data_IF_364867482026
#
_entry.id   IF_364867482026
#
_cell.length_a   1.000
_cell.length_b   1.000
_cell.length_c   1.000
_cell.angle_alpha   90.00
_cell.angle_beta   90.00
_cell.angle_gamma   90.00
#
_symmetry.space_group_name_H-M   'P 1'
#
loop_
_entity.id
_entity.type
_entity.pdbx_description
1 polymer ?
#
# COMPACT_ATOMS: atom_id res chain seq x y z
N UNK A 1 2.76 -1.99 24.98
CA UNK A 1 3.01 -2.31 23.80
C UNK A 1 2.00 -3.18 22.84
N UNK A 2 0.55 -2.67 22.74
CA UNK A 2 -0.01 -3.92 21.68
C UNK A 2 0.13 -4.22 20.43
N UNK A 3 0.85 -5.38 20.10
CA UNK A 3 1.05 -6.15 19.10
C UNK A 3 -0.55 -5.55 18.00
N UNK A 4 -0.37 -4.73 17.08
CA UNK A 4 -1.38 -4.51 16.51
C UNK A 4 -1.02 -5.66 15.21
N UNK A 5 -2.59 -6.41 15.07
CA UNK A 5 -2.28 -7.64 14.43
C UNK A 5 -2.86 -7.00 12.97
N UNK A 6 -1.77 -7.15 12.24
CA UNK A 6 -1.79 -6.43 10.88
C UNK A 6 -2.64 -6.98 9.86
N UNK A 7 -2.80 -8.51 10.51
CA UNK A 7 -3.56 -9.71 9.68
C UNK A 7 -2.55 -10.26 8.93
N UNK A 8 -1.23 -10.17 9.29
CA UNK A 8 0.11 -10.92 7.97
C UNK A 8 0.20 -12.52 8.60
N UNK A 9 -0.22 -13.34 7.50
CA UNK A 9 -0.07 -15.00 8.30
C UNK A 9 1.00 -15.09 7.66
N UNK A 10 2.08 -15.65 8.33
CA UNK A 10 2.90 -16.07 7.86
C UNK A 10 3.14 -17.74 7.85
N UNK A 11 3.76 -18.28 7.02
CA UNK A 11 3.88 -20.17 6.67
C UNK A 11 5.11 -20.30 6.55
N UNK A 12 5.87 -20.87 7.26
CA UNK A 12 7.41 -21.55 6.84
C UNK A 12 7.27 -22.83 6.40
N UNK A 13 7.79 -23.34 5.21
CA UNK A 13 8.14 -25.17 5.00
C UNK A 13 9.30 -25.02 4.15
N UNK A 14 9.80 -26.38 4.48
CA UNK A 14 10.99 -26.78 4.28
C UNK A 14 10.49 -27.52 2.81
N UNK A 15 11.52 -27.25 1.81
CA UNK A 15 11.44 -27.90 0.73
C UNK A 15 12.44 -28.58 0.71
N UNK A 16 11.65 -30.11 0.69
CA UNK A 16 12.83 -30.72 0.30
C UNK A 16 13.46 -31.40 -0.81
N UNK A 17 13.23 -31.07 -2.31
CA UNK A 17 13.62 -30.84 -3.30
C UNK A 17 14.86 -29.97 -3.58
N UNK A 18 14.27 -28.58 -3.03
CA UNK A 18 15.42 -27.72 -3.10
C UNK A 18 16.31 -27.22 -1.54
N UNK A 19 16.42 -28.02 -0.84
CA UNK A 19 16.60 -27.86 0.54
C UNK A 19 16.41 -26.47 0.76
N UNK A 20 16.02 -25.85 0.71
CA UNK A 20 15.52 -24.09 1.08
C UNK A 20 14.51 -24.18 1.90
N UNK A 21 14.49 -23.35 3.12
CA UNK A 21 13.57 -23.00 3.84
C UNK A 21 12.55 -21.96 3.34
N UNK A 22 11.50 -22.01 2.58
CA UNK A 22 10.33 -21.25 1.93
C UNK A 22 9.59 -20.65 2.85
N UNK A 23 9.63 -19.22 3.34
CA UNK A 23 8.66 -18.69 3.96
C UNK A 23 7.46 -17.46 3.63
N UNK A 24 6.27 -18.43 3.35
CA UNK A 24 5.11 -17.57 2.21
C UNK A 24 4.46 -16.72 3.54
N UNK A 25 4.59 -14.90 2.62
CA UNK A 25 3.73 -14.15 3.93
C UNK A 25 2.22 -14.06 2.88
N UNK A 26 0.95 -14.15 3.84
CA UNK A 26 -0.64 -13.72 3.10
C UNK A 26 -1.04 -12.81 3.74
N UNK A 27 -1.76 -11.72 3.42
CA UNK A 27 -2.42 -11.21 3.81
C UNK A 27 -3.84 -10.43 3.17
N UNK A 28 -4.82 -10.46 3.68
CA UNK A 28 -6.48 -10.17 3.23
C UNK A 28 -5.90 -9.01 3.25
N UNK A 29 -6.00 -8.47 1.70
CA UNK A 29 -5.97 -6.76 1.06
C UNK A 29 -7.63 -6.46 0.84
N UNK A 30 -8.30 -6.80 0.85
CA UNK A 30 -9.61 -6.79 0.53
C UNK A 30 -10.04 -5.39 1.38
N UNK A 31 -9.89 -5.57 2.68
CA UNK A 31 -10.81 -4.36 3.46
C UNK A 31 -9.78 -2.91 3.43
N UNK A 32 -8.38 -3.12 3.31
CA UNK A 32 -7.56 -2.31 3.11
C UNK A 32 -7.97 -1.50 1.41
N UNK A 33 -8.21 -1.97 0.47
CA UNK A 33 -8.52 -1.22 -0.73
C UNK A 33 -9.18 -0.85 -0.91
N UNK A 34 -11.22 -1.13 0.08
CA UNK A 34 -12.09 -0.94 0.04
C UNK A 34 -12.03 0.28 0.86
N UNK A 35 -11.39 0.54 1.77
CA UNK A 35 -11.22 1.99 2.55
C UNK A 35 -10.53 2.70 1.93
N UNK A 36 -9.09 2.79 1.45
CA UNK A 36 -8.86 3.73 0.34
C UNK A 36 -9.54 4.40 -1.22
N UNK A 37 -10.72 3.06 -1.50
CA UNK A 37 -11.64 3.80 -2.38
C UNK A 37 -12.35 4.71 -1.97
N UNK A 38 -13.00 4.49 -0.18
CA UNK A 38 -13.70 4.88 0.04
C UNK A 38 -12.94 6.65 0.41
N UNK A 39 -12.07 6.82 0.92
CA UNK A 39 -11.01 8.01 1.64
C UNK A 39 -10.55 9.17 0.42
N UNK A 40 -10.80 7.71 -1.22
CA UNK A 40 -10.16 8.36 -2.22
C UNK A 40 -11.43 9.66 -2.78
N UNK A 41 -12.96 8.82 -2.59
CA UNK A 41 -13.87 9.76 -3.03
C UNK A 41 -14.59 10.50 -1.77
N UNK A 42 -13.81 10.63 -0.58
CA UNK A 42 -13.77 11.64 0.50
C UNK A 42 -13.00 12.87 0.11
N UNK A 43 -12.00 12.95 -0.63
CA UNK A 43 -10.56 13.32 -0.63
C UNK A 43 -11.09 14.06 -1.88
N UNK A 44 -12.14 13.34 -3.30
CA UNK A 44 -12.24 13.89 -4.43
C UNK A 44 -13.73 15.21 -3.87
N UNK A 45 -14.45 15.07 -3.43
CA UNK A 45 -15.88 15.52 -2.63
C UNK A 45 -14.99 16.81 -2.20
N UNK A 46 -14.11 16.98 -1.04
CA UNK A 46 -13.52 17.90 -0.55
C UNK A 46 -12.86 18.82 -1.42
N UNK A 47 -11.99 18.48 -2.43
CA UNK A 47 -11.41 18.82 -3.39
C UNK A 47 -12.01 19.73 -4.02
N UNK A 48 -13.29 19.12 -4.17
CA UNK A 48 -14.24 20.05 -5.28
C UNK A 48 -15.44 20.88 -4.53
N UNK A 49 -14.54 21.23 -3.12
CA UNK A 49 -15.89 22.31 -2.22
C UNK A 49 -15.09 23.01 -2.34
N UNK A 50 -16.11 23.93 -1.81
CA UNK A 50 -14.94 25.51 -1.46
C UNK A 50 -14.34 25.18 -0.08
N UNK A 51 -14.31 24.72 0.26
CA UNK A 51 -13.61 24.31 1.80
C UNK A 51 -12.17 23.82 0.94
N UNK A 52 -11.60 25.03 -0.04
CA UNK A 52 -9.90 24.65 -0.37
C UNK A 52 -9.14 24.10 1.16
N UNK A 53 -8.60 22.80 0.59
CA UNK A 53 -7.45 22.59 1.57
C UNK A 53 -6.44 23.52 1.44
N UNK A 54 -6.32 24.06 3.03
CA UNK A 54 -5.08 24.52 3.51
C UNK A 54 -3.88 23.22 3.46
N UNK A 55 -2.79 23.62 2.91
CA UNK A 55 -1.57 23.05 2.45
C UNK A 55 -1.23 22.29 3.65
N UNK A 56 -1.13 21.54 4.16
CA UNK A 56 -0.85 20.99 5.16
C UNK A 56 -0.43 19.03 5.03
N UNK A 57 0.05 18.71 3.92
CA UNK A 57 0.36 17.26 3.52
C UNK A 57 -1.01 16.49 3.17
N UNK A 58 -1.11 15.94 2.28
CA UNK A 58 -2.25 15.36 1.92
C UNK A 58 -1.85 13.58 1.92
N UNK A 59 -2.47 12.44 2.61
CA UNK A 59 -2.12 11.31 2.21
C UNK A 59 -2.50 10.75 0.80
N UNK A 60 -1.10 10.34 -0.07
CA UNK A 60 -1.41 9.46 -1.07
C UNK A 60 -1.63 8.08 -1.19
N UNK A 61 -1.36 7.21 -0.27
CA UNK A 61 -1.95 6.12 -0.29
C UNK A 61 -1.67 5.22 0.85
N UNK A 62 -2.45 4.04 0.91
CA UNK A 62 -2.46 3.30 2.12
C UNK A 62 -1.44 2.02 1.54
N UNK A 63 -0.73 1.50 1.69
CA UNK A 63 0.17 0.40 1.05
C UNK A 63 -0.07 -0.97 2.52
N UNK A 64 -0.48 -2.35 2.11
CA UNK A 64 -0.29 -3.51 2.68
C UNK A 64 1.04 -3.59 2.90
N UNK A 65 1.55 -3.88 4.43
CA UNK A 65 2.63 -4.21 4.58
C UNK A 65 3.47 -5.62 3.35
N UNK A 66 2.32 -6.22 2.92
CA UNK A 66 2.94 -7.58 2.18
C UNK A 66 3.74 -6.69 0.94
N UNK A 67 3.03 -5.62 0.51
CA UNK A 67 3.26 -4.96 -0.60
C UNK A 67 4.50 -3.98 -0.38
N UNK A 68 4.94 -3.75 0.41
CA UNK A 68 5.43 -3.15 0.90
C UNK A 68 7.30 -3.90 0.87
N UNK A 69 7.31 -5.26 1.64
CA UNK A 69 7.86 -6.14 1.32
C UNK A 69 8.48 -6.51 -0.14
N UNK A 70 7.62 -6.91 -1.00
CA UNK A 70 7.56 -6.68 -2.29
C UNK A 70 8.34 -5.50 -2.90
N UNK A 71 7.59 -4.60 -2.19
CA UNK A 71 8.71 -2.98 -3.04
C UNK A 71 10.13 -2.70 -2.61
N UNK A 72 10.42 -3.82 -1.23
CA UNK A 72 11.53 -3.40 -0.75
C UNK A 72 12.79 -4.26 -1.42
N UNK A 73 12.27 -5.74 -1.76
CA UNK A 73 12.64 -6.20 -2.46
C UNK A 73 13.38 -6.29 -4.02
N UNK A 74 11.86 -5.44 -4.71
CA UNK A 74 12.12 -5.13 -6.23
C UNK A 74 12.84 -3.78 -6.18
N UNK A 75 13.45 -3.90 -5.03
CA UNK A 75 14.48 -1.87 -5.18
C UNK A 75 13.45 -0.13 -5.59
N UNK A 76 11.73 -0.83 -5.20
CA UNK A 76 11.07 0.37 -5.81
C UNK A 76 10.82 1.42 -4.26
N UNK A 77 11.13 0.58 -3.36
CA UNK A 77 11.37 1.12 -1.95
C UNK A 77 12.12 2.54 -1.45
N UNK A 78 12.02 3.35 -1.27
CA UNK A 78 13.03 4.84 -0.98
C UNK A 78 13.45 5.37 -2.57
N UNK A 79 12.94 4.67 -3.68
CA UNK A 79 13.04 5.84 -4.87
C UNK A 79 12.01 6.31 -5.07
N UNK A 80 11.90 7.69 -5.01
CA UNK A 80 10.85 8.50 -5.26
C UNK A 80 10.30 8.46 -6.63
N UNK A 81 11.37 8.39 -7.77
CA UNK A 81 10.86 8.60 -8.77
C UNK A 81 10.36 6.60 -9.21
N UNK A 82 10.40 5.83 -8.89
CA UNK A 82 10.28 4.52 -9.27
C UNK A 82 8.98 3.88 -8.55
N UNK A 83 8.34 4.65 -7.03
CA UNK A 83 7.27 5.20 -6.40
C UNK A 83 6.40 5.81 -6.92
N UNK A 84 7.07 6.70 -7.68
CA UNK A 84 5.55 7.27 -8.40
C UNK A 84 4.98 6.77 -9.78
N UNK A 85 6.26 6.06 -10.23
CA UNK A 85 5.95 5.38 -11.63
C UNK A 85 4.87 3.79 -10.91
N UNK A 86 5.49 3.22 -10.16
CA UNK A 86 4.64 1.85 -9.72
C UNK A 86 2.91 2.28 -9.07
N UNK A 87 3.15 3.92 -8.40
CA UNK A 87 1.83 4.23 -7.43
C UNK A 87 0.57 4.72 -8.74
N UNK A 88 1.34 5.08 -10.04
CA UNK A 88 0.55 5.40 -10.84
C UNK A 88 0.11 4.59 -12.28
N UNK A 89 0.59 3.63 -11.87
CA UNK A 89 0.08 1.77 -12.61
C UNK A 89 -1.17 1.49 -12.55
N UNK A 90 -2.24 1.69 -13.46
CA UNK A 90 -3.06 1.34 -13.69
C UNK A 90 -3.63 0.10 -12.20
N UNK A 91 -2.68 -1.09 -12.36
CA UNK A 91 -2.67 -2.44 -11.63
C UNK A 91 -2.65 -1.96 -10.25
N UNK A 92 -1.94 -0.81 -9.86
CA UNK A 92 -1.52 -0.78 -8.65
C UNK A 92 -2.35 0.81 -7.95
N UNK A 93 -3.33 1.28 -9.36
CA UNK A 93 -4.29 2.46 -8.58
C UNK A 93 -5.05 2.43 -7.48
N UNK A 94 -4.99 0.93 -7.00
CA UNK A 94 -6.02 0.97 -6.04
C UNK A 94 -5.48 1.23 -4.66
N UNK A 95 -4.51 0.90 -4.55
CA UNK A 95 -3.35 1.86 -3.35
C UNK A 95 -3.64 3.11 -2.76
N UNK A 96 -4.05 3.87 -4.33
CA UNK A 96 -4.22 5.23 -3.49
C UNK A 96 -5.44 5.81 -2.77
N UNK A 97 -5.11 6.51 -1.70
CA UNK A 97 -6.22 7.29 -1.01
C UNK A 97 -6.51 8.57 -1.86
N UNK A 98 -5.32 9.18 -2.22
CA UNK A 98 -6.06 10.91 -2.51
C UNK A 98 -4.46 11.59 -3.06
N UNK A 99 -4.66 12.96 -2.77
CA UNK A 99 -3.19 13.95 -3.07
C UNK A 99 -2.39 13.73 -4.45
N UNK A 100 -2.55 14.91 -4.54
CA UNK A 100 -1.11 15.15 -5.89
C UNK A 100 -0.18 14.87 -5.43
N UNK A 101 0.77 14.09 -5.96
CA UNK A 101 2.26 13.72 -5.61
C UNK A 101 3.04 14.71 -6.43
N UNK A 102 3.31 15.72 -5.61
CA UNK A 102 4.07 16.79 -5.87
C UNK A 102 6.12 16.68 -6.51
#
# INVERSE_FOLDING_TARGET
>A
MSEEDNGVKQRAHWDNIDEKLIVESTQDIAPILKQNKAERNEFDIQRNSELKYKESWTKVATIPNIVIDRLMKDGIWGDKKAMKKWLNDPDQKAFRTGGKWL
#
